data_IF_996688380708
#
_entry.id   IF_996688380708
#
_cell.length_a   1.000
_cell.length_b   1.000
_cell.length_c   1.000
_cell.angle_alpha   90.00
_cell.angle_beta   90.00
_cell.angle_gamma   90.00
#
_symmetry.space_group_name_H-M   'P 1'
#
loop_
_entity.id
_entity.type
_entity.pdbx_description
1 polymer ?
#
# COMPACT_ATOMS: atom_id res chain seq x y z
N UNK A 1 10.54 -10.21 -24.14
CA UNK A 1 9.69 -8.91 -23.73
C UNK A 1 10.58 -8.45 -22.56
N UNK A 2 11.31 -7.09 -23.12
CA UNK A 2 11.70 -6.56 -22.69
C UNK A 2 11.79 -6.22 -21.34
N UNK A 3 13.03 -5.83 -21.05
CA UNK A 3 13.71 -5.57 -19.27
C UNK A 3 13.21 -3.73 -19.42
N UNK A 4 12.80 -3.24 -19.79
CA UNK A 4 12.26 -1.37 -19.76
C UNK A 4 11.04 -1.47 -19.21
N UNK A 5 11.11 -0.38 -18.04
CA UNK A 5 10.22 0.43 -17.42
C UNK A 5 10.09 0.12 -15.69
N UNK A 6 12.09 -0.09 -15.51
CA UNK A 6 12.25 0.13 -13.99
C UNK A 6 12.32 1.61 -14.16
N UNK A 7 11.52 2.74 -13.99
CA UNK A 7 11.97 4.26 -13.69
C UNK A 7 12.38 4.44 -12.27
N UNK A 8 14.03 4.76 -12.73
CA UNK A 8 14.70 5.07 -11.62
C UNK A 8 13.89 5.72 -10.55
N UNK A 9 13.69 5.66 -9.40
CA UNK A 9 13.34 6.32 -8.43
C UNK A 9 13.78 7.52 -8.52
N UNK A 10 13.44 8.58 -8.44
CA UNK A 10 13.85 10.09 -8.36
C UNK A 10 13.85 10.57 -6.85
N UNK A 11 15.41 10.55 -6.21
CA UNK A 11 15.55 10.80 -4.91
C UNK A 11 14.60 11.97 -4.86
N UNK A 12 13.62 11.97 -3.10
CA UNK A 12 12.85 13.07 -3.21
C UNK A 12 13.97 14.25 -3.06
N UNK A 13 13.66 15.44 -3.25
CA UNK A 13 14.18 16.63 -2.86
C UNK A 13 14.32 16.88 -0.93
N UNK A 14 15.91 17.08 -1.09
CA UNK A 14 15.66 16.39 0.52
C UNK A 14 15.30 17.78 1.51
N UNK A 15 14.53 18.65 0.95
CA UNK A 15 13.32 19.87 1.43
C UNK A 15 12.35 19.17 1.70
N UNK A 16 11.75 17.88 1.73
CA UNK A 16 10.74 17.34 2.03
C UNK A 16 10.27 16.51 3.34
N UNK A 17 11.53 16.80 3.89
CA UNK A 17 11.74 16.21 4.95
C UNK A 17 11.96 16.64 6.57
N UNK A 18 11.75 18.21 6.01
CA UNK A 18 11.94 19.05 7.59
C UNK A 18 10.38 19.48 8.00
N UNK A 19 9.11 18.82 7.55
CA UNK A 19 8.23 18.80 8.15
C UNK A 19 7.57 17.83 8.82
N UNK A 20 8.81 17.43 9.88
CA UNK A 20 8.49 16.29 10.90
C UNK A 20 6.80 16.52 11.59
N UNK A 21 5.77 15.99 10.78
CA UNK A 21 4.37 15.91 11.78
C UNK A 21 4.64 15.62 12.99
N UNK A 22 3.59 16.07 14.12
CA UNK A 22 4.26 14.92 15.58
C UNK A 22 3.21 13.77 15.12
N UNK A 23 4.01 12.75 16.16
CA UNK A 23 3.19 11.66 16.32
C UNK A 23 1.61 11.30 16.45
N UNK A 24 1.22 12.73 16.69
CA UNK A 24 -0.90 12.89 16.69
C UNK A 24 -1.06 13.08 15.76
N UNK A 25 -0.37 14.25 14.99
CA UNK A 25 -0.63 14.41 13.05
C UNK A 25 -0.80 13.02 12.73
N UNK A 26 0.81 12.24 12.34
CA UNK A 26 0.60 11.34 11.78
C UNK A 26 0.02 10.23 11.92
N UNK A 27 -0.22 9.76 13.55
CA UNK A 27 -1.07 8.46 14.41
C UNK A 27 -2.84 8.95 14.23
N UNK A 28 -2.58 10.14 14.62
CA UNK A 28 -4.13 10.21 15.02
C UNK A 28 -4.50 9.70 16.26
N UNK A 29 -3.32 9.57 17.66
CA UNK A 29 -3.54 8.96 18.86
C UNK A 29 -2.48 10.16 19.55
N UNK A 30 -3.22 10.49 20.45
CA UNK A 30 -2.68 11.12 21.50
C UNK A 30 -1.94 9.80 22.30
N UNK A 31 -0.98 10.16 22.14
CA UNK A 31 -0.20 8.74 23.04
C UNK A 31 1.24 9.61 23.84
N UNK A 32 1.27 9.37 24.96
CA UNK A 32 2.29 9.15 25.78
C UNK A 32 3.86 9.10 24.96
N UNK A 33 4.49 10.01 25.45
CA UNK A 33 5.84 9.68 24.04
C UNK A 33 6.77 8.59 25.08
N UNK A 34 6.85 8.13 26.30
CA UNK A 34 7.78 7.24 27.15
C UNK A 34 6.80 5.91 26.37
N UNK A 35 5.51 5.69 26.42
CA UNK A 35 4.92 4.65 26.28
C UNK A 35 5.38 4.30 24.77
N UNK A 36 5.13 5.22 23.91
CA UNK A 36 5.14 5.34 22.40
C UNK A 36 6.84 4.61 22.23
N UNK A 37 8.13 5.09 22.50
CA UNK A 37 9.37 4.57 22.45
C UNK A 37 9.14 2.97 23.33
N UNK A 38 8.51 2.89 24.32
CA UNK A 38 8.52 1.37 24.73
C UNK A 38 7.55 0.31 24.02
N UNK A 39 6.79 1.22 22.47
CA UNK A 39 6.29 0.21 22.21
C UNK A 39 6.83 0.50 21.08
N UNK A 40 7.78 1.44 20.19
CA UNK A 40 8.97 1.09 19.14
C UNK A 40 9.86 0.25 19.41
N UNK A 41 10.51 0.30 20.42
CA UNK A 41 11.57 -0.74 21.00
C UNK A 41 10.97 -2.39 20.87
N UNK A 42 9.97 -2.34 21.49
CA UNK A 42 9.26 -3.70 21.67
C UNK A 42 9.18 -4.13 19.55
N UNK A 43 8.62 -3.27 18.88
CA UNK A 43 8.28 -3.62 17.54
C UNK A 43 9.60 -3.54 16.62
N UNK A 44 10.81 -3.01 17.24
CA UNK A 44 12.10 -2.89 16.46
C UNK A 44 12.23 -4.06 17.07
N UNK A 45 12.34 -4.19 18.16
CA UNK A 45 13.07 -6.32 18.51
C UNK A 45 11.97 -7.55 17.66
N UNK A 46 11.13 -7.37 17.87
CA UNK A 46 9.90 -8.29 17.13
C UNK A 46 10.72 -8.46 15.59
N UNK A 47 10.79 -7.26 15.01
CA UNK A 47 11.05 -7.30 13.67
C UNK A 47 12.50 -7.85 13.18
N UNK A 48 13.17 -7.22 14.17
CA UNK A 48 14.91 -7.69 14.05
C UNK A 48 15.50 -9.40 14.47
N UNK A 49 14.59 -10.03 15.38
CA UNK A 49 14.49 -11.16 15.90
C UNK A 49 13.93 -12.82 14.64
N UNK A 50 13.08 -12.29 13.75
CA UNK A 50 12.92 -13.10 12.84
C UNK A 50 13.14 -12.97 11.53
N UNK A 51 13.44 -14.19 10.48
CA UNK A 51 14.12 -13.91 9.12
C UNK A 51 12.79 -13.93 8.29
N UNK A 52 13.38 -13.09 7.41
CA UNK A 52 12.35 -13.17 6.22
C UNK A 52 12.22 -14.11 5.30
N UNK A 53 10.83 -15.08 5.52
CA UNK A 53 10.42 -16.08 4.81
C UNK A 53 10.77 -15.86 3.10
N UNK A 54 11.33 -16.39 2.83
CA UNK A 54 11.27 -16.73 1.23
C UNK A 54 11.11 -18.06 0.54
N UNK A 55 10.81 -18.96 -0.29
CA UNK A 55 10.49 -19.93 -0.63
C UNK A 55 10.21 -20.01 -2.20
N UNK A 56 11.29 -20.59 -2.93
CA UNK A 56 11.41 -20.42 -4.43
C UNK A 56 10.22 -21.37 -5.38
N UNK A 57 9.31 -22.20 -4.51
CA UNK A 57 7.70 -22.68 -4.84
C UNK A 57 6.86 -21.58 -4.69
N UNK A 58 7.32 -20.58 -3.74
CA UNK A 58 6.47 -19.02 -3.18
C UNK A 58 6.55 -17.97 -4.06
N UNK A 59 5.29 -17.30 -4.86
CA UNK A 59 6.02 -15.99 -5.22
C UNK A 59 4.35 -15.02 -4.81
N UNK A 60 4.63 -14.06 -4.28
CA UNK A 60 4.41 -12.82 -3.52
C UNK A 60 4.26 -12.22 -4.66
N UNK A 61 2.65 -11.78 -5.38
CA UNK A 61 2.41 -10.09 -5.76
C UNK A 61 1.55 -9.82 -4.66
N UNK A 62 2.17 -8.41 -4.90
CA UNK A 62 1.47 -7.61 -3.92
C UNK A 62 -0.07 -6.44 -4.82
N UNK A 63 -0.90 -6.89 -4.72
CA UNK A 63 -1.82 -5.73 -5.26
C UNK A 63 -2.39 -4.12 -4.57
N UNK A 64 -2.34 -3.61 -4.87
CA UNK A 64 -2.33 -1.78 -4.49
C UNK A 64 -3.69 -1.38 -5.09
N UNK A 65 -4.32 -1.09 -4.33
CA UNK A 65 -5.42 0.23 -4.43
C UNK A 65 -4.61 1.29 -4.17
N UNK A 66 -4.93 2.54 -5.24
CA UNK A 66 -4.22 3.50 -4.71
C UNK A 66 -5.26 4.95 -4.63
N UNK A 67 -6.03 5.27 -3.46
CA UNK A 67 -6.71 7.04 -3.60
C UNK A 67 -5.35 7.87 -4.24
N UNK A 68 -5.76 8.03 -5.20
CA UNK A 68 -5.04 9.18 -6.30
C UNK A 68 -6.08 9.94 -6.84
N UNK A 69 -6.37 11.24 -6.94
CA UNK A 69 -7.23 11.64 -7.55
C UNK A 69 -6.34 13.34 -9.19
N UNK A 70 -5.02 12.80 -8.45
CA UNK A 70 -4.42 14.12 -9.34
C UNK A 70 -2.75 13.22 -9.48
N UNK A 71 -2.09 13.40 -10.40
CA UNK A 71 -1.07 12.94 -10.62
C UNK A 71 0.33 14.11 -10.21
N UNK A 72 -0.09 14.76 -9.03
CA UNK A 72 1.15 15.60 -8.51
C UNK A 72 1.82 15.02 -7.15
N UNK A 73 1.02 13.95 -6.50
CA UNK A 73 1.64 13.00 -5.76
C UNK A 73 1.23 11.53 -5.96
N UNK A 74 2.03 10.87 -5.43
CA UNK A 74 1.34 8.87 -5.16
C UNK A 74 0.51 8.42 -5.10
N UNK A 75 -0.10 9.38 -3.57
CA UNK A 75 -1.46 9.04 -3.30
C UNK A 75 -1.11 7.75 -2.18
N UNK A 76 -2.40 7.68 -0.82
CA UNK A 76 -2.02 6.60 -0.42
C UNK A 76 -2.73 5.29 -0.73
N UNK A 77 -1.96 4.15 -0.27
CA UNK A 77 -2.86 2.94 -0.60
C UNK A 77 -3.43 2.51 0.38
N UNK A 78 -4.60 2.73 -0.06
CA UNK A 78 -6.30 2.41 0.79
C UNK A 78 -6.45 0.52 0.76
N UNK A 79 -6.27 0.14 -0.70
CA UNK A 79 -6.72 -1.28 -0.38
C UNK A 79 -4.73 -1.97 -0.81
N UNK A 80 -4.73 -3.10 -0.14
CA UNK A 80 -3.82 -3.83 -0.32
C UNK A 80 -3.65 -5.24 0.13
N UNK A 81 -3.30 -6.03 -0.93
CA UNK A 81 -3.90 -7.46 -0.91
C UNK A 81 -2.55 -8.26 -1.30
N UNK A 82 -1.73 -8.82 -0.03
CA UNK A 82 -1.10 -9.73 -0.68
C UNK A 82 -1.64 -10.83 -1.10
N UNK A 83 -1.31 -11.70 -2.42
CA UNK A 83 -1.38 -12.72 -3.46
C UNK A 83 0.04 -13.50 -3.13
N UNK A 84 -0.36 -14.75 -2.88
CA UNK A 84 0.61 -15.36 -2.32
C UNK A 84 0.57 -17.12 -3.45
N UNK A 85 1.77 -17.17 -4.00
CA UNK A 85 1.24 -18.45 -5.02
C UNK A 85 2.09 -19.43 -4.78
N UNK A 86 1.76 -20.76 -4.03
CA UNK A 86 2.68 -21.89 -3.98
C UNK A 86 2.05 -22.99 -4.82
N UNK A 87 3.63 -23.06 -6.07
CA UNK A 87 3.62 -23.72 -7.10
C UNK A 87 3.38 -25.56 -6.91
N UNK A 88 4.46 -25.64 -5.91
CA UNK A 88 4.91 -26.95 -5.29
C UNK A 88 3.17 -27.51 -5.26
N UNK A 89 2.39 -26.31 -4.41
CA UNK A 89 0.78 -26.93 -3.42
C UNK A 89 -0.18 -27.13 -4.80
N UNK A 90 0.12 -26.00 -5.93
CA UNK A 90 -1.00 -25.59 -6.87
C UNK A 90 -2.05 -24.85 -5.94
N UNK A 91 -1.11 -23.97 -5.09
CA UNK A 91 -2.70 -23.07 -3.96
C UNK A 91 -2.15 -21.80 -3.95
N UNK A 92 -3.34 -20.82 -4.23
CA UNK A 92 -3.31 -19.44 -4.31
C UNK A 92 -4.20 -19.07 -2.65
N UNK A 93 -3.36 -18.18 -2.00
CA UNK A 93 -3.92 -17.21 -0.66
C UNK A 93 -3.56 -16.14 -0.78
N UNK A 94 -4.72 -15.28 -0.38
CA UNK A 94 -4.74 -14.10 -0.30
C UNK A 94 -4.92 -13.73 1.01
N UNK A 95 -4.23 -12.58 1.62
CA UNK A 95 -4.71 -11.53 2.66
C UNK A 95 -4.60 -10.03 2.45
N UNK A 96 -5.31 -10.07 2.98
CA UNK A 96 -5.73 -8.42 2.97
C UNK A 96 -5.53 -7.53 4.14
N UNK A 97 -4.31 -6.40 4.01
CA UNK A 97 -3.66 -5.69 4.93
C UNK A 97 -3.74 -4.54 5.66
N UNK A 98 -3.90 -4.81 6.98
CA UNK A 98 -4.72 -2.80 7.40
C UNK A 98 -4.39 -2.08 6.87
N UNK A 99 -4.66 -1.20 6.52
CA UNK A 99 -4.10 0.33 5.83
C UNK A 99 -3.67 1.28 7.26
N UNK A 100 -4.18 1.00 8.18
CA UNK A 100 -3.82 1.42 9.06
C UNK A 100 -2.87 1.41 10.21
N UNK A 101 -2.34 -0.18 9.98
CA UNK A 101 -1.32 -0.76 10.73
C UNK A 101 -0.16 0.11 11.04
N UNK A 102 -0.02 -0.08 12.40
CA UNK A 102 1.04 0.86 12.50
C UNK A 102 2.50 0.29 12.58
N UNK A 103 3.19 1.15 11.42
CA UNK A 103 4.54 0.32 11.35
C UNK A 103 5.97 1.37 11.08
N UNK A 104 7.21 0.68 11.47
CA UNK A 104 8.45 1.80 10.86
C UNK A 104 8.44 1.33 9.79
N UNK A 105 8.24 2.81 8.89
CA UNK A 105 8.84 3.01 7.26
C UNK A 105 10.31 3.58 7.41
N UNK A 106 11.37 3.32 6.88
CA UNK A 106 12.69 3.47 6.29
C UNK A 106 12.50 4.77 5.67
N UNK A 107 13.33 5.32 6.63
CA UNK A 107 13.75 7.15 6.00
C UNK A 107 12.37 8.29 6.37
N UNK A 108 11.60 7.57 7.13
CA UNK A 108 9.98 8.69 7.06
C UNK A 108 9.60 8.25 9.01
N UNK A 109 10.10 7.19 9.17
CA UNK A 109 10.03 7.13 11.18
C UNK A 109 8.63 5.90 11.11
N UNK A 110 7.93 6.05 12.08
CA UNK A 110 6.57 5.28 12.47
C UNK A 110 5.53 5.93 11.88
N UNK A 111 4.72 5.38 10.90
CA UNK A 111 3.15 5.81 10.79
C UNK A 111 2.49 4.81 10.44
N UNK A 112 1.14 5.23 9.56
CA UNK A 112 0.22 4.39 9.20
C UNK A 112 0.68 3.15 7.61
N UNK A 113 0.50 2.13 7.85
CA UNK A 113 1.16 1.76 6.73
C UNK A 113 0.99 1.83 4.97
N UNK A 114 -0.55 2.55 5.12
CA UNK A 114 -0.53 3.33 3.46
C UNK A 114 0.23 4.22 3.28
N UNK A 115 0.43 4.88 4.12
CA UNK A 115 1.73 6.42 4.22
C UNK A 115 2.83 5.94 3.54
N UNK A 116 3.32 4.68 3.55
CA UNK A 116 4.51 3.86 2.62
C UNK A 116 4.53 4.53 1.50
N UNK A 117 3.44 4.05 0.82
CA UNK A 117 3.09 4.40 -0.60
C UNK A 117 2.74 6.01 -0.97
N UNK A 118 2.83 7.06 -0.12
CA UNK A 118 2.96 8.18 -0.32
C UNK A 118 4.10 8.64 -0.47
N UNK A 119 4.78 8.25 0.60
CA UNK A 119 6.78 8.66 0.82
C UNK A 119 7.76 8.13 -0.32
N UNK A 120 7.27 7.13 -0.92
CA UNK A 120 7.77 6.11 -1.78
C UNK A 120 7.70 5.12 -2.84
N UNK A 121 5.91 5.41 -2.97
CA UNK A 121 5.52 4.72 -3.58
C UNK A 121 5.57 2.93 -3.40
N UNK A 122 5.00 2.25 -4.70
CA UNK A 122 5.09 0.92 -4.61
C UNK A 122 6.43 0.13 -4.03
N UNK A 123 7.89 0.36 -3.95
CA UNK A 123 9.37 0.01 -3.58
C UNK A 123 9.09 0.12 -2.36
N UNK A 124 8.89 1.40 -1.64
CA UNK A 124 8.71 1.68 -0.12
C UNK A 124 7.55 1.26 0.67
N UNK A 125 6.77 0.70 -0.03
CA UNK A 125 5.49 0.02 0.48
C UNK A 125 6.17 -1.74 0.65
N UNK A 126 6.47 -2.29 -0.47
CA UNK A 126 6.81 -3.16 -0.42
C UNK A 126 8.08 -3.53 0.87
N UNK A 127 9.39 -2.98 0.67
CA UNK A 127 10.23 -2.90 1.48
C UNK A 127 9.17 -2.54 2.85
N UNK A 128 8.56 -1.70 3.39
CA UNK A 128 7.93 -1.73 4.69
C UNK A 128 6.99 -2.76 4.86
N UNK A 129 6.66 -3.69 4.06
CA UNK A 129 6.07 -4.77 3.73
C UNK A 129 6.40 -6.02 4.48
N UNK A 130 7.70 -6.23 3.70
CA UNK A 130 8.70 -6.87 4.08
C UNK A 130 9.31 -7.30 5.28
N UNK A 131 9.80 -6.03 5.91
CA UNK A 131 10.43 -5.33 6.97
C UNK A 131 9.66 -5.29 8.21
N UNK A 132 8.32 -5.66 8.07
CA UNK A 132 7.56 -5.84 9.15
C UNK A 132 6.40 -6.75 9.50
N UNK A 133 6.05 -7.87 7.99
CA UNK A 133 5.69 -8.93 8.10
C UNK A 133 6.65 -10.05 8.23
N UNK A 134 7.85 -9.88 7.42
CA UNK A 134 8.77 -10.72 7.20
C UNK A 134 8.65 -11.62 6.05
N UNK A 135 7.72 -11.43 5.23
CA UNK A 135 7.68 -11.80 4.15
C UNK A 135 8.01 -11.13 2.79
N UNK A 136 8.95 -11.88 2.09
CA UNK A 136 9.32 -11.42 0.82
C UNK A 136 8.32 -10.94 -0.27
N UNK A 137 7.99 -9.45 -0.57
CA UNK A 137 7.43 -9.49 -1.98
C UNK A 137 7.95 -9.19 -3.34
N UNK A 138 7.51 -10.27 -3.95
CA UNK A 138 8.18 -10.05 -5.60
C UNK A 138 7.81 -9.49 -6.72
N UNK A 139 7.11 -9.05 -6.52
CA UNK A 139 6.49 -8.38 -7.38
C UNK A 139 5.00 -7.33 -6.76
N UNK A 140 4.66 -6.06 -7.34
CA UNK A 140 3.28 -5.23 -7.16
C UNK A 140 2.88 -5.30 -8.14
N UNK A 141 1.35 -4.92 -8.54
CA UNK A 141 0.58 -3.98 -9.52
C UNK A 141 0.01 -2.81 -8.56
N UNK A 142 0.11 -1.55 -8.81
CA UNK A 142 -0.69 -0.54 -7.72
C UNK A 142 -1.65 0.15 -9.02
N UNK A 143 -2.66 0.13 -9.08
CA UNK A 143 -4.40 0.55 -9.58
C UNK A 143 -4.64 1.67 -9.40
N UNK A 144 -4.90 3.28 -9.73
CA UNK A 144 -5.69 4.01 -9.37
C UNK A 144 -6.86 3.95 -10.07
N UNK A 145 -7.82 4.63 -9.32
CA UNK A 145 -9.28 4.97 -10.16
C UNK A 145 -9.16 5.02 -11.69
N UNK A 146 -8.17 5.55 -12.28
CA UNK A 146 -8.45 6.01 -13.54
C UNK A 146 -7.98 4.70 -14.42
N UNK A 147 -7.11 4.07 -13.78
CA UNK A 147 -6.49 2.76 -14.33
C UNK A 147 -7.08 1.82 -14.19
N UNK A 148 -8.04 1.96 -13.28
CA UNK A 148 -9.57 1.06 -13.08
C UNK A 148 -10.48 1.03 -13.97
N UNK A 149 -10.78 2.46 -14.23
CA UNK A 149 -11.30 2.56 -15.36
C UNK A 149 -11.18 1.76 -16.42
N UNK A 150 -9.74 1.76 -16.94
CA UNK A 150 -9.32 1.65 -18.34
C UNK A 150 -9.20 0.37 -17.81
N UNK A 151 -9.33 -0.66 -17.22
CA UNK A 151 -8.83 -2.28 -17.17
C UNK A 151 -10.97 -2.54 -17.37
N UNK A 152 -11.71 -1.71 -16.70
CA UNK A 152 -13.06 -2.22 -16.87
C UNK A 152 -13.37 -2.21 -18.29
N UNK A 153 -13.07 -1.07 -19.00
CA UNK A 153 -13.32 -0.68 -20.12
C UNK A 153 -12.79 -2.15 -21.04
N UNK A 154 -11.45 -1.89 -20.96
CA UNK A 154 -11.01 -3.13 -21.53
C UNK A 154 -11.54 -4.63 -21.70
N UNK A 155 -12.11 -5.05 -20.17
CA UNK A 155 -13.21 -6.54 -19.85
C UNK A 155 -14.25 -6.12 -20.73
N UNK A 156 -14.67 -5.43 -21.31
CA UNK A 156 -16.38 -5.08 -21.77
C UNK A 156 -17.16 -4.84 -20.42
N UNK A 157 -17.08 -4.07 -19.10
CA UNK A 157 -17.55 -3.56 -18.25
C UNK A 157 -18.02 -4.90 -17.18
N UNK A 158 -18.52 -4.23 -16.40
CA UNK A 158 -19.36 -5.37 -15.08
C UNK A 158 -20.62 -5.13 -15.17
N UNK A 159 -21.36 -6.94 -14.86
CA UNK A 159 -23.00 -6.33 -14.43
C UNK A 159 -22.79 -6.12 -13.14
N UNK A 160 -24.24 -5.29 -13.09
CA UNK A 160 -24.43 -4.18 -11.28
C UNK A 160 -25.86 -4.41 -11.34
N UNK A 161 -26.66 -5.51 -10.82
CA UNK A 161 -27.73 -5.64 -9.88
C UNK A 161 -27.69 -4.54 -9.11
N UNK A 162 -28.52 -3.22 -9.08
CA UNK A 162 -28.62 -1.95 -8.33
C UNK A 162 -30.18 -1.86 -8.39
N UNK A 163 -30.19 -1.12 -7.41
CA UNK A 163 -31.78 -0.39 -7.04
C UNK A 163 -32.26 0.53 -8.05
N UNK A 164 -33.09 1.66 -8.69
CA UNK A 164 -33.25 2.67 -8.89
C UNK A 164 -32.68 4.11 -8.01
N UNK A 165 -32.82 3.69 -6.86
CA UNK A 165 -32.02 4.65 -5.90
C UNK A 165 -30.64 4.61 -6.06
N UNK A 166 -30.26 3.89 -5.98
CA UNK A 166 -28.59 3.26 -6.05
C UNK A 166 -27.99 3.92 -7.57
N UNK A 167 -28.67 3.77 -7.98
CA UNK A 167 -28.30 4.35 -9.53
C UNK A 167 -28.36 5.60 -9.89
N UNK A 168 -29.17 6.41 -8.90
CA UNK A 168 -29.59 7.86 -9.14
C UNK A 168 -28.52 8.59 -8.32
N UNK A 169 -27.85 7.89 -7.18
CA UNK A 169 -27.02 8.42 -6.07
C UNK A 169 -25.58 8.17 -7.00
N UNK A 170 -25.50 7.05 -7.89
CA UNK A 170 -24.22 6.90 -8.66
C UNK A 170 -24.23 7.61 -9.44
N UNK A 171 -25.37 8.44 -10.35
CA UNK A 171 -25.16 8.87 -11.27
C UNK A 171 -24.80 10.54 -10.70
N UNK A 172 -25.38 10.73 -9.42
CA UNK A 172 -24.90 12.02 -9.22
C UNK A 172 -23.00 12.40 -9.01
N UNK A 173 -22.64 11.44 -8.15
CA UNK A 173 -21.17 11.39 -7.84
C UNK A 173 -20.84 11.27 -9.49
N UNK A 174 -20.79 10.76 -10.67
CA UNK A 174 -20.56 10.76 -11.81
C UNK A 174 -20.61 12.34 -12.62
N UNK A 175 -21.82 12.75 -12.54
CA UNK A 175 -21.68 14.12 -13.10
C UNK A 175 -20.47 15.17 -11.71
N UNK A 176 -20.69 15.12 -10.53
CA UNK A 176 -19.18 15.75 -10.21
C UNK A 176 -17.85 15.55 -10.30
N UNK A 177 -18.02 14.85 -10.88
CA UNK A 177 -16.85 14.03 -11.44
C UNK A 177 -16.42 14.78 -12.60
N UNK A 178 -17.30 14.77 -13.79
CA UNK A 178 -17.11 15.55 -14.87
C UNK A 178 -16.64 16.84 -15.32
#
# INVERSE_FOLDING_TARGET
VADEDIKTVETLPEEAVEETLSTEERTGVAVNESELESIHDKMKKITTDVETKSDDDIYNLLLIGVDRRDKTWNGNSDSMILVSINKAKNKVSMVSLMRDTYVDIEGVGYAKLNAAYAYGAGPLLCQTITDTFRIKVDRYVAVDFFDLIDIINIIGGVDLEISAKEAEVANGYIMDMC
#
